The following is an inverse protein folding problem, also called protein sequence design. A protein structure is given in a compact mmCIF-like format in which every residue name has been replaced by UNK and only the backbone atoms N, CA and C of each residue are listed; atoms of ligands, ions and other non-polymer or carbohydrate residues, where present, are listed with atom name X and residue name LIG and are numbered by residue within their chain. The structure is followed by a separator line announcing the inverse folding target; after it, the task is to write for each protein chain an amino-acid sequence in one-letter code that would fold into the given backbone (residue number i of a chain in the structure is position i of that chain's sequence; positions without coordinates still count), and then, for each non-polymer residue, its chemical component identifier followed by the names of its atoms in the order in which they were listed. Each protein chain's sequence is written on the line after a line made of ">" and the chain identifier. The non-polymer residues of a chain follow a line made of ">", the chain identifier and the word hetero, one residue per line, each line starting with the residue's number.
data_IF_308852690300
#
_entry.id   IF_308852690300
#
_cell.length_a   1.000
_cell.length_b   1.000
_cell.length_c   1.000
_cell.angle_alpha   90.00
_cell.angle_beta   90.00
_cell.angle_gamma   90.00
#
_symmetry.space_group_name_H-M   'P 1'
#
loop_
_entity.id
_entity.type
_entity.pdbx_description
1 polymer ?
#
# COMPACT_ATOMS: atom_id res chain seq x y z
N UNK A 1 18.51 -10.29 -6.76
CA UNK A 1 19.16 -11.46 -5.89
C UNK A 1 18.31 -10.71 -4.44
N UNK A 2 18.54 -9.84 -4.23
CA UNK A 2 17.85 -9.63 -2.70
C UNK A 2 16.47 -9.71 -2.75
N UNK A 3 16.12 -8.99 -3.84
CA UNK A 3 14.14 -8.87 -3.59
C UNK A 3 14.01 -10.58 -3.91
N UNK A 4 14.38 -11.55 -4.92
CA UNK A 4 13.38 -12.34 -4.46
C UNK A 4 13.73 -13.17 -3.25
N UNK A 5 14.96 -13.29 -2.53
CA UNK A 5 14.53 -13.98 -1.53
C UNK A 5 14.13 -13.32 -0.57
N UNK A 6 14.08 -11.87 0.25
CA UNK A 6 13.01 -11.35 0.18
C UNK A 6 11.59 -11.73 0.09
N UNK A 7 10.76 -11.71 -0.82
CA UNK A 7 10.12 -12.45 -1.29
C UNK A 7 9.60 -13.93 -0.74
N UNK A 8 10.48 -14.90 -1.35
CA UNK A 8 10.77 -16.30 -0.98
C UNK A 8 10.51 -16.33 0.80
N UNK A 9 10.79 -16.00 1.70
CA UNK A 9 10.85 -15.48 3.27
C UNK A 9 9.78 -15.35 3.53
N UNK A 10 9.33 -13.74 2.93
CA UNK A 10 7.82 -13.37 3.31
C UNK A 10 6.71 -14.89 2.65
N UNK A 11 6.94 -15.48 1.93
CA UNK A 11 5.57 -16.11 1.43
C UNK A 11 6.00 -17.57 1.93
N UNK A 12 7.24 -17.82 2.70
CA UNK A 12 7.03 -19.20 3.62
C UNK A 12 6.32 -18.85 4.79
N UNK A 13 6.69 -17.96 5.72
CA UNK A 13 6.26 -17.25 6.86
C UNK A 13 4.80 -17.79 6.89
N UNK A 14 3.83 -17.14 6.08
CA UNK A 14 2.36 -17.51 6.19
C UNK A 14 2.17 -19.34 6.11
N UNK A 15 2.63 -19.46 5.32
CA UNK A 15 2.87 -21.04 4.67
C UNK A 15 3.10 -21.97 6.15
N UNK A 16 4.19 -21.54 6.58
CA UNK A 16 4.85 -22.66 8.11
C UNK A 16 3.54 -22.43 9.21
N UNK A 17 2.75 -21.01 9.24
CA UNK A 17 1.86 -20.84 10.34
C UNK A 17 0.67 -21.67 10.11
N UNK A 18 0.07 -21.81 8.90
CA UNK A 18 -0.40 -22.63 8.36
C UNK A 18 -0.71 -23.84 8.66
N UNK A 19 0.90 -24.62 8.18
CA UNK A 19 1.12 -26.02 8.17
C UNK A 19 1.00 -26.27 10.04
N UNK A 20 1.62 -25.76 10.58
CA UNK A 20 1.91 -25.69 12.07
C UNK A 20 0.50 -25.79 12.78
N UNK A 21 -0.14 -24.62 13.00
CA UNK A 21 -1.17 -24.70 13.30
C UNK A 21 -2.16 -25.81 12.74
N UNK A 22 -2.62 -26.11 11.49
CA UNK A 22 -2.91 -27.59 11.08
C UNK A 22 -2.55 -28.72 11.33
N UNK A 23 -1.28 -28.88 11.44
CA UNK A 23 -0.49 -30.15 12.31
C UNK A 23 -0.79 -30.44 13.71
N UNK A 24 -0.86 -29.03 14.33
CA UNK A 24 -1.41 -29.48 16.00
C UNK A 24 -2.66 -29.39 16.45
N UNK A 25 -3.65 -29.24 15.04
CA UNK A 25 -5.23 -29.21 15.33
C UNK A 25 -5.35 -30.50 14.68
N UNK A 26 -4.81 -31.43 13.76
CA UNK A 26 -4.95 -32.60 13.21
C UNK A 26 -4.88 -33.67 14.61
N UNK A 27 -3.94 -33.31 15.50
CA UNK A 27 -3.72 -34.27 16.65
C UNK A 27 -4.87 -33.95 17.98
N UNK A 28 -5.54 -33.25 17.79
CA UNK A 28 -6.58 -33.32 18.90
C UNK A 28 -8.09 -34.44 18.50
N UNK A 29 -7.96 -35.05 19.45
CA UNK A 29 -9.54 -35.87 19.34
C UNK A 29 -10.59 -35.61 19.08
N UNK A 30 -11.39 -34.64 19.97
CA UNK A 30 -12.40 -34.22 20.00
C UNK A 30 -12.40 -32.54 19.65
N UNK A 31 -12.28 -31.75 18.40
CA UNK A 31 -12.37 -30.33 18.49
C UNK A 31 -13.73 -29.86 18.70
N UNK A 32 -13.62 -28.17 19.24
CA UNK A 32 -14.90 -28.04 19.50
C UNK A 32 -15.10 -27.31 18.26
N UNK A 33 -16.29 -26.54 18.19
CA UNK A 33 -16.86 -25.73 17.13
C UNK A 33 -16.14 -24.43 17.04
N UNK A 34 -15.82 -23.71 18.04
CA UNK A 34 -15.26 -22.49 18.48
C UNK A 34 -13.33 -22.70 17.68
N UNK A 35 -12.87 -24.15 18.22
CA UNK A 35 -11.59 -24.44 17.88
C UNK A 35 -11.63 -24.54 15.90
N UNK A 36 -12.52 -25.35 15.36
CA UNK A 36 -12.63 -25.34 13.92
C UNK A 36 -12.86 -23.72 13.50
N UNK A 37 -13.90 -22.56 14.30
CA UNK A 37 -13.93 -21.12 13.59
C UNK A 37 -12.41 -20.78 13.57
N UNK A 38 -11.42 -21.18 14.62
CA UNK A 38 -10.49 -20.15 14.65
C UNK A 38 -9.49 -21.03 13.96
N UNK A 39 -9.25 -22.17 13.72
CA UNK A 39 -8.20 -22.40 12.86
C UNK A 39 -8.70 -22.04 11.40
N UNK A 40 -10.59 -21.94 10.73
CA UNK A 40 -10.78 -21.77 9.45
C UNK A 40 -10.24 -20.74 9.34
N UNK A 41 -11.07 -19.16 10.19
CA UNK A 41 -10.35 -17.89 10.28
C UNK A 41 -8.82 -17.56 10.31
N UNK A 42 -7.76 -18.31 10.95
CA UNK A 42 -6.96 -18.37 10.56
C UNK A 42 -6.34 -18.70 9.36
N UNK A 43 -6.65 -19.48 8.34
CA UNK A 43 -6.45 -20.10 7.14
C UNK A 43 -6.69 -18.87 6.52
N UNK A 44 -7.99 -18.67 6.82
CA UNK A 44 -8.38 -17.13 5.82
C UNK A 44 -7.87 -16.28 5.49
N UNK A 45 -7.08 -15.66 7.09
CA UNK A 45 -6.69 -14.62 7.06
C UNK A 45 -4.85 -14.84 6.25
N UNK A 46 -4.30 -15.90 6.81
CA UNK A 46 -3.24 -16.29 5.83
C UNK A 46 -2.95 -16.38 4.37
N UNK A 47 -4.57 -16.79 3.63
CA UNK A 47 -4.62 -17.36 2.81
C UNK A 47 -4.78 -15.29 1.73
N UNK A 48 -5.66 -14.52 2.58
CA UNK A 48 -5.48 -13.38 2.04
C UNK A 48 -4.60 -12.26 1.63
N UNK A 49 -3.68 -12.72 3.01
CA UNK A 49 -2.10 -12.25 3.23
C UNK A 49 -0.97 -12.44 2.01
N UNK A 50 -1.55 -13.97 1.75
CA UNK A 50 -0.32 -14.33 0.59
C UNK A 50 -1.05 -14.28 -1.02
N UNK A 51 -2.29 -13.57 -1.25
CA UNK A 51 -2.91 -13.35 -2.10
C UNK A 51 -2.55 -12.09 -2.82
N UNK A 52 -2.67 -11.09 -1.29
CA UNK A 52 -2.63 -10.04 -1.89
C UNK A 52 -0.62 -9.60 -1.86
N UNK A 53 0.31 -10.37 -1.23
CA UNK A 53 1.23 -10.43 -1.26
C UNK A 53 1.87 -10.80 -2.99
N UNK A 54 0.98 -11.75 -3.01
CA UNK A 54 1.23 -12.51 -4.60
C UNK A 54 1.02 -11.68 -5.76
N UNK A 55 -0.38 -10.69 -5.97
CA UNK A 55 -0.70 -9.40 -6.33
C UNK A 55 0.44 -8.58 -6.50
N UNK A 56 1.13 -8.46 -5.37
CA UNK A 56 2.02 -6.97 -5.22
C UNK A 56 3.09 -7.56 -6.03
N UNK A 57 3.78 -8.40 -5.60
CA UNK A 57 5.39 -9.19 -6.60
C UNK A 57 4.57 -9.27 -8.03
N UNK A 58 3.67 -9.58 -8.40
CA UNK A 58 3.35 -10.02 -9.82
C UNK A 58 3.44 -8.35 -10.16
N UNK A 59 2.27 -7.52 -9.66
CA UNK A 59 2.62 -5.44 -10.27
C UNK A 59 4.31 -5.20 -10.15
N UNK A 60 4.97 -5.85 -8.78
CA UNK A 60 6.28 -5.09 -9.36
C UNK A 60 6.96 -5.79 -10.59
N UNK A 61 7.14 -6.90 -11.03
CA UNK A 61 7.45 -7.64 -12.22
C UNK A 61 6.79 -6.98 -13.44
N UNK A 62 5.61 -7.18 -13.30
CA UNK A 62 4.89 -6.18 -14.59
C UNK A 62 4.95 -4.93 -14.87
N UNK A 63 5.28 -3.87 -14.16
CA UNK A 63 5.42 -2.73 -14.40
C UNK A 63 5.78 -2.00 -15.60
N UNK A 64 6.87 -2.61 -15.65
CA UNK A 64 8.29 -2.09 -17.14
C UNK A 64 7.38 -2.09 -18.52
N UNK A 65 6.55 -3.48 -18.50
CA UNK A 65 5.31 -3.51 -19.62
C UNK A 65 4.57 -2.95 -20.09
N UNK A 66 4.01 -2.36 -18.98
CA UNK A 66 2.23 -1.98 -18.80
C UNK A 66 2.61 -0.29 -19.79
N UNK A 67 1.98 0.04 -20.60
CA UNK A 67 1.64 0.99 -21.60
C UNK A 67 1.01 2.00 -20.45
N UNK A 68 1.66 3.05 -21.01
CA UNK A 68 1.37 4.77 -20.07
C UNK A 68 1.12 5.77 -21.38
N UNK A 69 0.13 5.81 -21.67
CA UNK A 69 -0.47 6.38 -22.97
C UNK A 69 -1.66 6.90 -22.78
N UNK A 70 -2.32 6.59 -21.35
CA UNK A 70 -4.02 7.06 -20.95
C UNK A 70 -3.58 8.39 -20.89
N UNK A 71 -4.32 9.38 -20.94
CA UNK A 71 -5.09 10.79 -20.24
C UNK A 71 -5.58 10.57 -19.47
N UNK A 72 -5.58 10.54 -18.26
CA UNK A 72 -5.48 10.61 -16.89
C UNK A 72 -6.19 11.90 -16.02
N UNK A 73 -7.52 11.95 -15.62
CA UNK A 73 -7.86 13.09 -14.88
C UNK A 73 -7.49 12.13 -13.61
N UNK A 74 -6.51 13.22 -12.17
CA UNK A 74 -6.34 12.52 -11.32
C UNK A 74 -7.56 12.99 -10.22
N UNK A 75 -7.92 13.97 -10.55
CA UNK A 75 -9.58 14.32 -9.58
C UNK A 75 -10.23 12.82 -9.54
N UNK A 76 -10.47 12.56 -10.82
CA UNK A 76 -11.56 11.02 -11.02
C UNK A 76 -10.96 10.07 -10.83
N UNK A 77 -9.68 9.87 -10.82
CA UNK A 77 -9.07 8.76 -10.57
C UNK A 77 -8.70 8.90 -8.66
N UNK A 78 -8.82 10.06 -7.91
CA UNK A 78 -8.44 9.87 -6.59
C UNK A 78 -10.03 9.74 -5.79
N UNK A 79 -10.95 10.63 -6.12
CA UNK A 79 -12.40 10.44 -6.09
C UNK A 79 -13.11 8.92 -6.03
N UNK A 80 -12.06 7.74 -7.57
CA UNK A 80 -12.80 6.74 -7.23
C UNK A 80 -11.95 5.80 -6.23
N UNK A 81 -10.45 6.00 -5.80
CA UNK A 81 -10.14 5.38 -4.70
C UNK A 81 -10.59 6.02 -3.37
N UNK A 82 -10.98 6.84 -3.27
CA UNK A 82 -12.16 7.41 -2.03
C UNK A 82 -13.28 6.57 -1.42
N UNK A 83 -13.77 6.70 -2.96
CA UNK A 83 -14.99 5.52 -2.42
C UNK A 83 -14.60 4.27 -2.42
N UNK A 84 -13.47 3.61 -2.75
CA UNK A 84 -13.46 2.17 -2.97
C UNK A 84 -13.03 2.01 -1.49
N UNK A 85 -12.17 2.87 -0.86
CA UNK A 85 -11.93 2.79 0.62
C UNK A 85 -12.26 3.15 1.69
N UNK A 86 -13.83 3.95 1.32
CA UNK A 86 -14.59 4.88 2.62
C UNK A 86 -15.26 3.65 3.06
N UNK A 87 -15.73 2.29 3.16
CA UNK A 87 -15.71 1.34 4.08
C UNK A 87 -14.83 0.90 5.26
N UNK A 88 -13.79 0.97 4.54
CA UNK A 88 -12.39 0.27 5.72
C UNK A 88 -11.90 2.08 6.10
N UNK A 89 -12.27 3.00 5.60
CA UNK A 89 -12.08 3.84 6.50
C UNK A 89 -13.23 4.26 8.02
N UNK A 90 -14.49 4.22 7.61
CA UNK A 90 -15.19 4.05 8.18
C UNK A 90 -15.48 2.61 9.03
N UNK A 91 -14.96 1.66 9.39
CA UNK A 91 -15.13 0.72 9.91
C UNK A 91 -13.59 0.85 10.96
N UNK A 92 -12.79 2.09 10.65
CA UNK A 92 -12.10 2.67 11.29
C UNK A 92 -11.89 3.87 12.02
N UNK A 93 -13.25 4.37 11.98
CA UNK A 93 -13.83 5.57 11.91
C UNK A 93 -12.94 6.37 11.86
N UNK A 94 -11.97 6.84 10.64
CA UNK A 94 -11.29 7.90 9.84
C UNK A 94 -12.00 8.58 8.85
N UNK A 95 -12.15 9.62 9.12
CA UNK A 95 -12.56 10.84 8.06
C UNK A 95 -11.87 10.93 6.86
N UNK A 96 -12.05 10.04 5.78
CA UNK A 96 -11.58 10.38 4.47
C UNK A 96 -11.96 11.56 3.90
N UNK A 97 -10.96 12.38 3.18
CA UNK A 97 -11.72 13.80 2.55
C UNK A 97 -10.65 14.11 1.71
N UNK A 98 -11.22 14.24 0.31
CA UNK A 98 -10.98 14.71 -1.25
C UNK A 98 -11.00 16.36 -0.71
N UNK A 99 -9.90 17.13 -1.07
CA UNK A 99 -9.95 18.64 -1.32
C UNK A 99 -10.01 18.83 -3.31
N UNK A 100 -10.73 19.80 -3.12
CA UNK A 100 -10.55 20.43 -4.61
C UNK A 100 -9.77 20.65 -5.12
N UNK A 101 -9.53 20.15 -6.34
CA UNK A 101 -8.35 20.13 -7.27
C UNK A 101 -8.35 19.72 -8.69
N UNK A 102 -7.62 19.50 -9.43
CA UNK A 102 -7.75 18.25 -10.48
C UNK A 102 -6.22 18.70 -11.55
N UNK A 103 -5.88 18.15 -12.23
CA UNK A 103 -4.97 17.56 -12.80
C UNK A 103 -4.49 16.43 -13.92
N UNK A 104 -4.24 16.84 -15.36
CA UNK A 104 -4.36 15.70 -16.39
C UNK A 104 -2.80 15.50 -16.25
N UNK A 105 -3.23 13.70 -16.24
CA UNK A 105 -1.68 13.12 -16.60
C UNK A 105 -1.41 12.31 -17.36
N UNK A 106 -0.58 11.90 -18.52
CA UNK A 106 -0.55 10.87 -19.08
C UNK A 106 0.25 9.99 -18.67
N UNK A 107 -0.24 8.31 -18.50
CA UNK A 107 0.25 7.70 -17.92
C UNK A 107 -0.24 6.26 -17.98
N UNK A 108 -0.16 5.70 -17.10
CA UNK A 108 -1.28 4.10 -16.74
C UNK A 108 -1.67 4.34 -15.70
N UNK A 109 -3.41 4.32 -15.88
CA UNK A 109 -4.91 4.39 -15.31
C UNK A 109 -4.42 3.23 -13.89
N UNK A 110 -3.98 2.26 -14.48
CA UNK A 110 -4.15 0.83 -13.32
C UNK A 110 -2.89 1.26 -12.65
N UNK A 111 -2.03 1.42 -12.85
CA UNK A 111 -0.82 2.14 -12.02
C UNK A 111 -1.25 3.02 -11.26
N UNK A 112 -1.29 4.08 -11.67
CA UNK A 112 -1.14 5.75 -11.19
C UNK A 112 -2.56 5.11 -9.95
N UNK A 113 -3.88 4.68 -10.24
CA UNK A 113 -4.90 4.24 -9.38
C UNK A 113 -4.19 3.27 -8.03
N UNK A 114 -3.24 2.51 -8.49
CA UNK A 114 -2.77 1.24 -7.36
C UNK A 114 -1.72 2.25 -6.63
N UNK A 115 -0.91 3.49 -6.98
CA UNK A 115 -0.37 3.79 -6.33
C UNK A 115 -1.04 4.56 -5.30
N UNK A 116 -2.25 5.55 -5.98
CA UNK A 116 -2.79 6.05 -5.12
C UNK A 116 -3.47 5.81 -3.94
N UNK A 117 -3.85 4.36 -4.28
CA UNK A 117 -4.93 3.58 -3.32
C UNK A 117 -3.84 3.22 -2.64
N UNK A 118 -2.78 2.63 -2.46
CA UNK A 118 -1.92 2.39 -1.33
C UNK A 118 -1.12 3.65 -0.26
N UNK A 119 -0.97 4.35 -0.89
CA UNK A 119 -0.73 5.66 -0.04
C UNK A 119 -2.24 5.89 0.91
N UNK A 120 -3.43 6.12 -0.10
CA UNK A 120 -4.71 5.94 1.07
C UNK A 120 -4.87 4.99 2.08
N UNK A 121 -4.61 3.75 1.63
CA UNK A 121 -4.67 2.65 2.37
C UNK A 121 -3.92 2.67 3.47
N UNK A 122 -2.68 2.94 3.68
CA UNK A 122 -1.64 3.22 4.53
C UNK A 122 -1.75 4.27 5.26
N UNK A 123 -2.14 5.22 4.73
CA UNK A 123 -2.56 6.80 6.15
C UNK A 123 -4.07 6.23 6.57
N UNK A 124 -5.11 5.81 6.00
CA UNK A 124 -5.76 4.96 7.09
C UNK A 124 -5.56 3.63 8.21
N UNK A 125 -4.45 2.71 7.55
CA UNK A 125 -4.37 1.80 8.46
C UNK A 125 -3.68 2.33 9.57
N UNK A 126 -2.78 3.14 8.94
CA UNK A 126 -1.84 3.45 10.55
C UNK A 126 -2.74 5.15 11.35
N UNK A 127 -3.40 5.32 10.86
CA UNK A 127 -4.38 6.25 11.32
C UNK A 127 -5.12 5.66 13.29
N UNK A 128 -5.29 6.72 13.76
CA UNK A 128 -5.98 6.45 15.36
C UNK A 128 -7.23 6.61 14.58
N UNK A 129 -8.04 5.81 15.66
CA UNK A 129 -9.84 6.18 15.73
C UNK A 129 -10.07 7.80 15.97
N UNK A 130 -10.76 8.27 14.68
CA UNK A 130 -11.16 9.35 15.05
C UNK A 130 -10.28 10.44 14.65
N UNK A 131 -9.41 9.91 13.56
CA UNK A 131 -8.20 10.71 12.95
C UNK A 131 -8.39 10.83 11.62
N UNK A 132 -7.85 10.98 11.03
CA UNK A 132 -8.27 12.34 9.12
C UNK A 132 -7.71 11.97 8.49
N UNK A 133 -7.57 12.13 7.27
CA UNK A 133 -6.64 11.52 5.74
C UNK A 133 -7.28 12.68 4.64
N UNK A 134 -6.55 13.14 4.54
CA UNK A 134 -6.91 14.34 3.37
C UNK A 134 -5.73 14.25 1.96
N UNK A 135 -6.81 13.66 0.99
CA UNK A 135 -5.98 13.76 -0.47
C UNK A 135 -6.44 15.32 -0.88
N UNK A 136 -4.79 15.44 -1.68
CA UNK A 136 -5.16 16.60 -2.57
C UNK A 136 -4.49 16.31 -3.85
N UNK A 137 -5.08 17.42 -4.50
CA UNK A 137 -4.62 16.97 -6.29
C UNK A 137 -3.85 19.06 -6.20
N UNK A 138 -2.68 19.33 -7.03
CA UNK A 138 -2.17 20.54 -7.35
C UNK A 138 -1.68 20.31 -8.69
N UNK A 139 -1.57 21.17 -9.04
CA UNK A 139 -0.30 21.56 -10.47
C UNK A 139 0.82 22.25 -9.84
N UNK A 140 2.26 21.75 -10.05
CA UNK A 140 2.93 22.69 -9.49
C UNK A 140 3.87 22.90 -10.84
N UNK A 141 4.49 24.32 -10.62
CA UNK A 141 5.59 24.90 -11.61
C UNK A 141 6.57 24.34 -10.53
N UNK A 142 7.96 23.95 -11.39
CA UNK A 142 9.45 23.70 -10.40
C UNK A 142 9.53 22.85 -9.63
N UNK A 143 10.04 21.67 -10.03
CA UNK A 143 11.20 20.82 -9.08
C UNK A 143 12.31 21.29 -9.30
N UNK A 144 13.31 21.51 -8.49
CA UNK A 144 14.52 21.84 -8.73
C UNK A 144 15.20 20.69 -8.67
N UNK A 145 14.99 19.90 -9.96
CA UNK A 145 15.82 18.82 -10.05
C UNK A 145 17.34 19.48 -10.90
N UNK A 146 18.61 18.94 -10.68
CA UNK A 146 19.84 19.25 -10.59
C UNK A 146 20.36 19.36 -11.88
N UNK A 147 19.30 18.89 -12.96
CA UNK A 147 19.42 18.74 -14.47
C UNK A 147 18.60 18.79 -15.16
N UNK A 148 17.42 18.68 -15.17
CA UNK A 148 15.85 18.73 -16.06
C UNK A 148 15.79 20.46 -16.70
N UNK A 149 14.98 20.37 -17.79
CA UNK A 149 14.14 21.43 -18.20
C UNK A 149 12.96 21.34 -17.04
N UNK A 150 12.73 23.35 -16.60
CA UNK A 150 11.39 23.58 -15.96
C UNK A 150 10.20 22.55 -16.74
N UNK A 151 9.36 21.42 -15.98
CA UNK A 151 8.37 21.30 -16.75
C UNK A 151 7.34 20.79 -15.17
N UNK A 152 6.29 21.27 -15.65
CA UNK A 152 4.98 21.24 -15.09
C UNK A 152 4.89 19.71 -14.51
N UNK A 153 4.71 19.73 -13.02
CA UNK A 153 3.91 18.12 -12.65
C UNK A 153 2.66 18.21 -12.10
N UNK A 154 2.27 17.12 -11.90
CA UNK A 154 0.94 16.86 -10.81
C UNK A 154 1.46 16.39 -9.46
N UNK A 155 0.89 17.19 -8.52
CA UNK A 155 1.62 16.48 -7.12
C UNK A 155 0.23 15.84 -6.12
N UNK A 156 0.32 14.81 -6.31
CA UNK A 156 -1.01 14.25 -4.86
C UNK A 156 -0.43 13.73 -3.72
N UNK A 157 -0.95 14.77 -2.80
CA UNK A 157 -0.74 14.83 -1.45
C UNK A 157 -1.42 13.99 -0.51
N UNK A 158 -0.83 13.06 -0.04
CA UNK A 158 -1.82 12.29 1.21
C UNK A 158 -1.21 12.63 2.63
N UNK A 159 -2.10 13.14 3.07
CA UNK A 159 -1.70 13.84 4.71
C UNK A 159 -2.54 12.85 5.46
N UNK A 160 -1.67 12.67 6.95
CA UNK A 160 -2.56 11.50 7.64
C UNK A 160 -2.19 12.56 8.96
N UNK A 161 -3.06 12.30 9.64
CA UNK A 161 -3.58 12.35 11.64
C UNK A 161 -2.75 11.17 12.44
N UNK A 162 -2.00 10.10 11.76
CA UNK A 162 -1.63 8.85 12.28
C UNK A 162 -0.44 8.80 13.29
N UNK A 163 0.01 7.60 12.93
CA UNK A 163 1.16 7.52 13.86
C UNK A 163 2.85 8.63 13.64
N UNK A 164 2.32 8.91 12.52
CA UNK A 164 3.91 9.66 11.86
C UNK A 164 4.90 8.61 11.36
N UNK A 165 6.05 8.67 11.25
CA UNK A 165 6.89 8.12 10.89
C UNK A 165 8.25 8.99 10.81
N UNK A 166 9.00 8.23 11.58
CA UNK A 166 10.36 9.09 12.70
C UNK A 166 11.10 9.12 11.16
N UNK A 167 12.18 10.03 11.17
CA UNK A 167 13.15 10.61 10.05
C UNK A 167 13.85 9.34 9.47
N UNK A 168 14.61 9.14 10.60
CA UNK A 168 15.80 7.60 10.47
C UNK A 168 14.96 6.63 9.19
N UNK A 169 13.49 7.07 9.48
CA UNK A 169 12.81 5.94 8.39
C UNK A 169 12.04 6.37 7.44
N UNK A 170 12.13 7.50 6.92
CA UNK A 170 11.06 8.07 5.88
C UNK A 170 12.02 8.08 4.47
N UNK A 171 12.92 7.70 4.43
CA UNK A 171 13.71 7.21 2.90
C UNK A 171 13.33 5.91 2.72
N UNK A 172 13.99 4.80 4.22
CA UNK A 172 14.01 3.26 4.05
C UNK A 172 12.43 2.76 3.56
N UNK A 173 11.21 3.44 4.16
CA UNK A 173 9.84 3.08 3.66
C UNK A 173 9.92 2.65 2.46
N UNK A 174 10.54 3.25 1.60
CA UNK A 174 10.68 2.96 0.28
C UNK A 174 10.85 1.85 -0.40
N UNK A 175 11.60 1.07 0.38
CA UNK A 175 12.50 -0.27 0.42
C UNK A 175 11.47 -0.78 0.21
N UNK A 176 11.62 -1.84 -0.58
CA UNK A 176 10.68 -3.29 -0.51
C UNK A 176 10.70 -3.96 0.56
N UNK A 177 9.65 -5.00 1.01
CA UNK A 177 10.11 -4.99 3.10
C UNK A 177 10.50 -4.47 3.93
N UNK A 178 10.77 -3.54 3.98
CA UNK A 178 10.90 -2.71 5.01
C UNK A 178 9.83 -2.07 5.68
N UNK A 179 9.71 -2.57 6.71
CA UNK A 179 9.20 -2.44 7.82
C UNK A 179 9.67 -1.69 9.19
N UNK A 180 8.92 -0.72 9.79
CA UNK A 180 9.26 -0.10 10.55
C UNK A 180 9.21 -0.89 12.05
N UNK A 181 8.22 -1.35 12.20
CA UNK A 181 7.67 -2.62 13.57
C UNK A 181 6.81 -3.93 13.08
N UNK A 182 7.94 -5.05 12.78
CA UNK A 182 7.71 -6.03 12.06
C UNK A 182 6.31 -6.82 12.88
N UNK A 183 6.35 -6.61 13.79
CA UNK A 183 5.59 -7.23 14.52
C UNK A 183 4.26 -6.79 14.90
N UNK A 184 3.83 -5.36 14.93
CA UNK A 184 2.47 -4.60 14.82
C UNK A 184 2.10 -4.70 13.56
N UNK A 185 2.84 -4.28 12.24
CA UNK A 185 2.80 -4.29 10.47
C UNK A 185 2.62 -5.64 10.31
N UNK A 186 3.21 -7.13 10.76
CA UNK A 186 2.37 -8.66 11.12
C UNK A 186 0.83 -8.74 11.66
N UNK A 187 0.35 -8.19 12.71
CA UNK A 187 -0.82 -7.95 13.19
C UNK A 187 -1.99 -7.51 11.78
N UNK A 188 -1.10 -6.51 11.27
CA UNK A 188 -2.08 -5.76 10.47
C UNK A 188 -2.23 -6.01 8.75
N UNK A 189 -1.38 -6.96 7.96
CA UNK A 189 -1.39 -7.68 7.34
C UNK A 189 -0.38 -7.23 6.36
N UNK A 190 0.19 -6.18 6.55
CA UNK A 190 1.50 -5.26 5.27
C UNK A 190 2.85 -6.35 4.95
N UNK A 191 2.98 -6.46 4.01
CA UNK A 191 4.13 -7.04 3.63
C UNK A 191 5.17 -6.26 3.53
N UNK A 192 5.34 -5.16 3.64
CA UNK A 192 6.22 -3.89 3.12
C UNK A 192 6.44 -3.78 1.70
N UNK A 193 5.44 -3.82 0.82
CA UNK A 193 5.90 -3.66 -0.05
C UNK A 193 5.01 -2.34 -0.79
N UNK A 194 3.67 -2.04 -0.05
CA UNK A 194 2.93 -1.31 -0.93
C UNK A 194 3.62 -0.29 -0.91
N UNK A 195 4.39 0.71 -0.14
CA UNK A 195 4.69 1.78 -0.42
C UNK A 195 6.30 1.99 -1.54
N UNK A 196 7.04 0.41 -1.87
CA UNK A 196 7.61 0.66 -2.66
C UNK A 196 7.37 0.41 -3.76
N UNK A 197 6.23 -0.20 -3.98
CA UNK A 197 5.43 -0.47 -5.33
C UNK A 197 4.86 1.17 -6.03
N UNK A 198 4.46 2.48 -5.15
CA UNK A 198 4.14 3.63 -5.08
C UNK A 198 5.55 3.96 -5.63
N UNK A 199 6.78 3.82 -5.01
CA UNK A 199 7.88 4.23 -5.53
C UNK A 199 8.41 4.12 -6.72
N UNK A 200 8.32 2.84 -7.29
CA UNK A 200 8.26 1.98 -8.69
C UNK A 200 7.58 2.82 -9.67
N UNK A 201 5.97 2.78 -9.30
CA UNK A 201 5.38 3.32 -10.09
C UNK A 201 5.66 5.12 -10.31
N UNK A 202 5.90 5.55 -9.28
CA UNK A 202 6.48 7.16 -9.42
C UNK A 202 7.45 7.48 -10.36
N UNK A 203 8.33 6.75 -10.26
CA UNK A 203 9.79 6.40 -11.35
C UNK A 203 9.42 6.20 -12.69
N UNK A 204 8.62 5.29 -12.92
CA UNK A 204 8.17 4.63 -14.26
C UNK A 204 7.00 5.77 -14.89
N UNK A 205 6.59 6.66 -14.25
CA UNK A 205 6.04 8.08 -14.80
C UNK A 205 7.05 9.39 -14.72
N UNK A 206 7.93 9.53 -14.54
CA UNK A 206 8.91 10.28 -14.35
C UNK A 206 8.96 11.20 -13.07
N UNK A 207 8.23 10.38 -12.24
CA UNK A 207 8.04 11.52 -10.85
C UNK A 207 9.21 10.50 -10.30
N UNK A 208 8.81 11.01 -8.69
CA UNK A 208 8.98 10.56 -7.39
C UNK A 208 8.05 10.92 -6.41
N UNK A 209 8.12 10.00 -5.10
CA UNK A 209 7.27 9.77 -4.02
C UNK A 209 8.56 10.44 -2.51
N UNK A 210 7.60 11.38 -1.78
CA UNK A 210 8.93 11.67 -0.67
C UNK A 210 7.80 11.75 0.71
N UNK A 211 8.07 11.62 1.68
CA UNK A 211 7.49 11.48 3.22
C UNK A 211 8.14 13.24 3.32
N UNK A 212 6.42 14.15 3.39
CA UNK A 212 6.79 15.10 4.43
C UNK A 212 6.55 15.85 5.48
N UNK A 213 7.16 15.98 6.56
CA UNK A 213 7.47 16.05 7.99
C UNK A 213 6.64 16.99 8.34
#
# INVERSE_FOLDING_TARGET
>A
KQFSASAAHELRTPLAVMQTNLEVFARKKTPTIEEYQDIFGMIQNQTERLSHLSEVLLDMTGIQSVERSDSISLAELTDEVCCDLAAIADQKKVELIQEEGDCTVTGSYLLLYRAVYNLVENAIKYNHSGGKVTVKISQKKDLPAAHSKPADYALVEVTDTGIGISPEFQEKIFAPFFRVDKSRSRAMGGAGLGLALVAEIARQHGGQVKVLA
#
